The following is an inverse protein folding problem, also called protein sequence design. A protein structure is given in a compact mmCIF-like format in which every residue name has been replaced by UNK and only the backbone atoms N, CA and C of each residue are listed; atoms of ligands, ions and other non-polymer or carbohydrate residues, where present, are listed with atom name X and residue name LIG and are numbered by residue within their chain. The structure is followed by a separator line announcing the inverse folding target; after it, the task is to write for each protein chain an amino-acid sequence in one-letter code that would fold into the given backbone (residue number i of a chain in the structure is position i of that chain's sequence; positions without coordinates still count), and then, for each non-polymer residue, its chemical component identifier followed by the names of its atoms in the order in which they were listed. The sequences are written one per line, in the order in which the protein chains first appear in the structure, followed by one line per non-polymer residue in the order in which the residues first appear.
data_IF_192085617914
#
_entry.id   IF_192085617914
#
_cell.length_a   1.000
_cell.length_b   1.000
_cell.length_c   1.000
_cell.angle_alpha   90.00
_cell.angle_beta   90.00
_cell.angle_gamma   90.00
#
_symmetry.space_group_name_H-M   'P 1'
#
loop_
_entity.id
_entity.type
_entity.pdbx_description
1 polymer ?
#
# COMPACT_ATOMS: atom_id res chain seq x y z
N UNK A 1 -7.67 -6.38 11.66
CA UNK A 1 -7.96 -5.75 10.60
C UNK A 1 -8.08 -6.20 9.45
N UNK A 2 -7.30 -6.95 9.03
CA UNK A 2 -6.66 -8.04 8.07
C UNK A 2 -6.08 -9.32 8.43
N UNK A 3 -6.76 -10.10 8.09
CA UNK A 3 -7.13 -11.67 8.27
C UNK A 3 -6.14 -12.69 7.37
N UNK A 4 -5.16 -13.35 7.31
CA UNK A 4 -4.96 -14.39 5.31
C UNK A 4 -5.21 -15.55 6.48
N UNK A 5 -5.91 -16.45 5.84
CA UNK A 5 -6.37 -17.68 6.00
C UNK A 5 -6.04 -18.40 5.30
N UNK A 6 -4.85 -19.53 5.26
CA UNK A 6 -3.96 -20.55 4.79
C UNK A 6 -4.13 -19.98 3.05
N UNK A 7 -3.30 -19.00 2.66
CA UNK A 7 -3.34 -18.21 1.92
C UNK A 7 -2.32 -19.15 0.60
N UNK A 8 -2.78 -19.34 0.10
CA UNK A 8 -1.75 -19.96 -1.36
C UNK A 8 -1.86 -19.45 -2.82
N UNK A 9 -0.47 -19.33 -3.50
CA UNK A 9 -0.35 -18.83 -4.94
C UNK A 9 0.66 -19.50 -5.70
N UNK A 10 -0.43 -20.18 -6.84
CA UNK A 10 0.36 -20.97 -7.59
C UNK A 10 -0.03 -19.92 -9.14
N UNK A 11 1.03 -19.37 -9.88
CA UNK A 11 1.52 -19.45 -11.15
C UNK A 11 1.30 -20.04 -12.29
N UNK A 12 0.78 -20.70 -12.84
CA UNK A 12 0.16 -21.80 -13.60
C UNK A 12 1.46 -21.34 -15.12
N UNK A 13 2.95 -21.99 -15.66
CA UNK A 13 3.17 -21.48 -16.55
C UNK A 13 4.46 -22.80 -17.09
N UNK A 14 5.18 -22.42 -18.37
CA UNK A 14 6.30 -23.32 -18.48
C UNK A 14 7.10 -23.75 -17.15
N UNK A 15 7.19 -22.74 -15.99
CA UNK A 15 7.76 -23.30 -14.95
C UNK A 15 6.57 -22.98 -13.79
N UNK A 16 6.09 -24.02 -13.37
CA UNK A 16 4.79 -23.64 -11.84
C UNK A 16 5.95 -23.38 -10.92
N UNK A 17 5.56 -22.26 -10.55
CA UNK A 17 6.03 -21.39 -9.24
C UNK A 17 4.89 -21.29 -8.61
N UNK A 18 5.18 -22.01 -7.10
CA UNK A 18 4.46 -21.49 -5.90
C UNK A 18 5.51 -20.29 -4.94
N UNK A 19 4.46 -19.06 -5.29
CA UNK A 19 4.90 -17.95 -4.75
C UNK A 19 4.56 -18.03 -3.31
N UNK A 20 3.66 -18.58 -2.84
CA UNK A 20 2.71 -18.50 -1.37
C UNK A 20 2.42 -19.47 -1.12
N UNK A 21 2.49 -20.01 0.16
CA UNK A 21 2.59 -21.63 0.55
C UNK A 21 1.69 -21.59 1.92
N UNK A 22 0.43 -21.62 2.16
CA UNK A 22 -0.33 -21.83 3.63
C UNK A 22 -0.27 -20.96 4.30
N UNK A 23 -0.53 -19.45 3.83
CA UNK A 23 0.46 -17.94 4.67
C UNK A 23 -0.92 -17.84 5.67
N UNK A 24 -1.03 -17.79 7.20
CA UNK A 24 -2.17 -17.29 7.85
C UNK A 24 -1.53 -16.31 8.42
N UNK A 25 -2.25 -15.39 8.53
CA UNK A 25 -1.38 -14.02 8.97
C UNK A 25 -2.91 -13.05 9.54
N UNK A 26 -2.22 -12.35 10.84
CA UNK A 26 -3.51 -11.16 11.27
C UNK A 26 -2.58 -10.23 11.52
N UNK A 27 -3.25 -8.65 10.78
CA UNK A 27 -3.01 -7.69 10.89
C UNK A 27 -4.04 -6.48 12.37
N UNK A 28 -3.16 -6.31 13.28
CA UNK A 28 -4.84 -5.57 14.10
C UNK A 28 -4.94 -4.05 13.48
N UNK A 29 -6.16 -3.50 13.60
CA UNK A 29 -6.02 -2.30 13.36
C UNK A 29 -5.28 -1.31 13.94
N UNK A 30 -4.89 -0.23 13.17
CA UNK A 30 -3.65 0.81 13.54
C UNK A 30 -2.84 0.12 13.31
N UNK A 31 -2.66 -0.57 13.32
CA UNK A 31 -0.59 -1.46 13.50
C UNK A 31 -0.03 -1.12 11.92
N UNK A 32 1.19 -0.90 12.30
CA UNK A 32 2.30 -0.13 11.65
C UNK A 32 2.95 -1.77 11.17
N UNK A 33 2.34 -2.74 10.19
CA UNK A 33 3.09 -4.16 10.09
C UNK A 33 4.08 -4.32 9.27
N UNK A 34 5.12 -4.99 9.11
CA UNK A 34 6.53 -4.71 8.38
C UNK A 34 6.19 -6.35 7.97
N UNK A 35 6.49 -6.66 6.60
CA UNK A 35 6.94 -8.27 6.14
C UNK A 35 8.20 -7.64 5.17
N UNK A 36 9.22 -8.77 5.94
CA UNK A 36 10.86 -8.76 5.59
C UNK A 36 10.74 -10.23 5.02
N UNK A 37 11.83 -9.54 4.00
CA UNK A 37 12.12 -10.94 3.26
C UNK A 37 13.21 -10.23 1.96
N UNK A 38 13.78 -11.82 1.55
CA UNK A 38 14.87 -11.64 0.51
C UNK A 38 13.77 -10.92 -0.81
N UNK A 39 15.14 -10.88 -2.14
CA UNK A 39 14.05 -10.43 -3.48
C UNK A 39 13.43 -12.08 -3.61
N UNK A 40 12.23 -12.01 -4.89
CA UNK A 40 11.68 -13.19 -4.71
C UNK A 40 11.24 -14.40 -3.63
N UNK A 41 11.18 -13.55 -2.30
CA UNK A 41 10.12 -14.38 -1.12
C UNK A 41 8.85 -14.50 -1.34
N UNK A 42 7.92 -14.05 -2.10
CA UNK A 42 6.74 -13.98 -2.30
C UNK A 42 6.14 -12.73 -1.49
N UNK A 43 6.76 -11.60 -0.98
CA UNK A 43 6.19 -10.38 -0.27
C UNK A 43 5.25 -9.34 -1.54
N UNK A 44 5.76 -9.09 -2.80
CA UNK A 44 4.76 -8.60 -3.97
C UNK A 44 3.52 -9.31 -3.92
N UNK A 45 3.50 -10.76 -3.74
CA UNK A 45 3.00 -11.14 -4.70
C UNK A 45 1.87 -11.57 -2.86
N UNK A 46 2.14 -11.58 -1.81
CA UNK A 46 1.56 -11.34 -0.99
C UNK A 46 0.68 -10.46 -0.82
N UNK A 47 1.32 -9.05 -0.95
CA UNK A 47 0.49 -7.27 -0.43
C UNK A 47 -0.73 -7.52 -1.74
N UNK A 48 -0.42 -7.61 -2.85
CA UNK A 48 -1.25 -8.06 -3.88
C UNK A 48 -2.16 -8.85 -3.80
N UNK A 49 -2.14 -10.11 -3.24
CA UNK A 49 -3.31 -10.83 -2.45
C UNK A 49 -4.24 -10.06 -1.33
N UNK A 50 -3.51 -9.41 -0.88
CA UNK A 50 -4.32 -8.56 0.43
C UNK A 50 -5.50 -7.26 -0.29
N UNK A 51 -5.11 -6.92 -1.12
CA UNK A 51 -5.99 -6.15 -2.20
C UNK A 51 -6.81 -6.57 -3.53
N UNK A 52 -6.23 -8.28 -3.82
CA UNK A 52 -6.92 -9.13 -4.63
C UNK A 52 -6.65 -7.92 -6.05
N UNK A 53 -5.39 -7.82 -6.38
CA UNK A 53 -4.83 -7.48 -7.62
C UNK A 53 -4.42 -8.77 -8.11
N UNK A 54 -3.58 -9.76 -7.21
CA UNK A 54 -3.46 -10.90 -7.54
C UNK A 54 -4.75 -11.69 -6.53
N UNK A 55 -5.74 -12.83 -7.49
CA UNK A 55 -6.48 -13.90 -6.46
C UNK A 55 -5.56 -14.82 -6.18
N UNK A 56 -5.46 -15.26 -4.56
CA UNK A 56 -4.59 -16.56 -4.14
C UNK A 56 -5.15 -17.26 -5.09
N UNK A 57 -4.63 -18.28 -5.29
CA UNK A 57 -4.98 -19.85 -5.54
C UNK A 57 -5.98 -20.85 -4.86
N UNK A 58 -5.90 -20.27 -2.88
CA UNK A 58 -6.67 -21.25 -2.40
C UNK A 58 -6.63 -19.85 -0.92
N UNK A 59 -7.50 -20.57 -0.21
CA UNK A 59 -7.19 -19.76 0.88
C UNK A 59 -8.58 -18.14 1.22
N UNK A 60 -8.65 -17.72 2.35
CA UNK A 60 -9.62 -16.47 2.90
C UNK A 60 -8.51 -15.13 2.63
N UNK A 61 -9.01 -14.01 2.03
CA UNK A 61 -8.24 -12.76 2.38
C UNK A 61 -9.40 -11.76 3.17
N UNK A 62 -9.82 -11.77 4.54
CA UNK A 62 -10.41 -10.78 5.01
C UNK A 62 -10.05 -9.50 5.40
N UNK A 63 -10.57 -8.23 4.81
CA UNK A 63 -10.35 -7.04 5.21
C UNK A 63 -11.36 -6.30 5.77
N UNK A 64 -11.22 -5.61 7.39
CA UNK A 64 -12.34 -5.26 7.92
C UNK A 64 -13.36 -6.03 8.18
N UNK A 65 -13.62 -7.20 8.12
CA UNK A 65 -14.65 -8.30 8.33
C UNK A 65 -15.24 -8.84 7.14
N UNK A 66 -14.54 -7.96 5.97
CA UNK A 66 -14.82 -8.38 4.70
C UNK A 66 -14.00 -9.47 4.05
N UNK A 67 -14.66 -10.91 3.76
CA UNK A 67 -14.27 -11.60 2.54
C UNK A 67 -13.81 -11.16 1.17
N UNK A 68 -13.07 -11.11 0.79
CA UNK A 68 -12.59 -10.12 -0.50
C UNK A 68 -12.31 -10.90 -1.74
N UNK A 69 -12.23 -12.80 -0.58
CA UNK A 69 -12.41 -13.90 -1.98
C UNK A 69 -13.88 -14.01 -2.77
N UNK A 70 -14.44 -13.85 -1.74
CA UNK A 70 -15.88 -14.33 -2.28
C UNK A 70 -16.51 -13.55 -2.57
N UNK A 71 -16.33 -12.19 -2.89
CA UNK A 71 -17.30 -10.99 -3.93
C UNK A 71 -17.25 -10.95 -5.20
N UNK A 72 -18.06 -10.65 -5.90
CA UNK A 72 -18.40 -10.48 -7.16
C UNK A 72 -16.93 -9.31 -7.47
N UNK A 73 -16.92 -8.94 -8.94
CA UNK A 73 -16.25 -8.17 -9.68
C UNK A 73 -16.73 -6.33 -8.75
N UNK A 74 -17.68 -6.32 -8.74
CA UNK A 74 -18.41 -5.39 -8.87
C UNK A 74 -18.60 -4.85 -7.09
N UNK A 75 -18.54 -5.55 -6.15
CA UNK A 75 -18.16 -5.63 -4.85
C UNK A 75 -16.50 -5.35 -4.16
N UNK A 76 -15.98 -6.62 -5.44
CA UNK A 76 -14.30 -6.02 -4.94
C UNK A 76 -13.83 -4.72 -5.15
N UNK A 77 -14.61 -3.86 -6.54
CA UNK A 77 -14.23 -2.67 -7.07
C UNK A 77 -14.57 -1.83 -6.11
N UNK A 78 -15.71 -1.89 -4.80
CA UNK A 78 -16.29 -0.90 -4.07
C UNK A 78 -14.69 -1.33 -2.79
N UNK A 79 -14.82 -2.00 -2.42
CA UNK A 79 -13.89 -2.85 -1.26
C UNK A 79 -12.68 -2.39 -1.51
N UNK A 80 -12.30 -2.22 -2.65
CA UNK A 80 -10.76 -1.40 -2.73
C UNK A 80 -10.65 -0.13 -2.68
N UNK A 81 -11.50 0.68 -3.15
CA UNK A 81 -11.71 2.23 -2.63
C UNK A 81 -10.99 2.50 -0.67
N UNK A 82 -11.44 1.71 0.01
CA UNK A 82 -10.79 1.32 0.70
C UNK A 82 -9.80 0.82 1.68
N UNK A 83 -8.85 0.50 0.41
CA UNK A 83 -7.20 0.33 0.47
C UNK A 83 -6.36 1.08 -0.48
N UNK A 84 -5.68 1.77 0.41
CA UNK A 84 -4.69 2.21 -0.39
C UNK A 84 -3.26 1.43 -1.05
N UNK A 85 -2.74 1.56 -1.75
CA UNK A 85 -1.92 0.86 -2.34
C UNK A 85 -0.49 2.02 -3.15
N UNK A 86 0.27 2.18 -2.42
CA UNK A 86 1.92 2.47 -2.65
C UNK A 86 2.96 1.84 -3.36
N UNK A 87 3.37 2.09 -4.74
CA UNK A 87 3.71 1.11 -5.53
C UNK A 87 5.26 1.39 -5.33
N UNK A 88 6.02 0.48 -5.50
CA UNK A 88 8.13 0.49 -5.43
C UNK A 88 8.48 1.47 -6.64
N UNK A 89 7.45 1.78 -7.73
CA UNK A 89 7.98 2.80 -8.62
C UNK A 89 6.27 3.47 -8.65
N UNK A 90 6.50 4.83 -8.43
CA UNK A 90 5.64 6.11 -7.91
C UNK A 90 4.56 6.22 -8.73
N UNK A 91 4.19 5.26 -10.34
CA UNK A 91 3.23 5.02 -11.22
C UNK A 91 2.12 6.20 -11.36
N UNK A 92 2.82 7.14 -11.68
CA UNK A 92 2.03 8.20 -11.81
C UNK A 92 1.89 8.71 -13.16
N UNK A 93 0.80 9.66 -13.25
CA UNK A 93 -0.15 10.01 -14.96
C UNK A 93 0.85 11.02 -14.73
N UNK A 94 2.21 11.11 -15.77
CA UNK A 94 2.80 11.92 -16.50
C UNK A 94 2.79 13.07 -16.94
N UNK A 95 1.60 12.77 -17.46
CA UNK A 95 0.87 14.16 -18.78
C UNK A 95 -0.56 15.08 -17.56
N UNK A 96 -0.53 14.41 -16.02
CA UNK A 96 -1.33 15.09 -14.96
C UNK A 96 -0.63 15.91 -14.24
N UNK A 97 -0.50 16.88 -13.56
CA UNK A 97 -0.26 17.54 -12.57
C UNK A 97 -0.39 17.30 -10.77
N UNK A 98 0.70 17.20 -10.27
CA UNK A 98 0.01 16.50 -8.85
C UNK A 98 -1.35 16.68 -8.13
N UNK A 99 -1.51 18.16 -8.39
CA UNK A 99 -3.36 18.09 -8.66
C UNK A 99 -4.29 16.94 -8.57
N UNK A 100 -4.22 16.75 -9.98
CA UNK A 100 -4.78 15.91 -10.91
C UNK A 100 -4.66 14.56 -10.66
N UNK A 101 -3.31 14.08 -10.22
CA UNK A 101 -2.95 12.75 -10.27
C UNK A 101 -3.62 12.64 -8.80
N UNK A 102 -3.86 13.35 -7.85
CA UNK A 102 -4.18 13.11 -6.21
C UNK A 102 -5.86 13.03 -6.32
N UNK A 103 -6.54 13.89 -7.42
CA UNK A 103 -7.78 13.87 -7.65
C UNK A 103 -8.45 12.55 -8.30
N UNK A 104 -7.46 12.34 -9.19
CA UNK A 104 -7.57 10.68 -10.22
C UNK A 104 -8.63 9.74 -9.29
N UNK A 105 -8.58 9.17 -8.28
CA UNK A 105 -9.28 8.32 -7.64
C UNK A 105 -10.42 8.89 -7.29
N UNK A 106 -10.34 10.25 -6.94
CA UNK A 106 -12.57 10.57 -6.71
C UNK A 106 -13.00 11.08 -8.09
N UNK A 107 -12.19 11.39 -9.20
CA UNK A 107 -12.82 11.93 -9.90
C UNK A 107 -13.48 10.09 -10.84
N UNK A 108 -12.76 8.95 -10.92
CA UNK A 108 -13.50 7.77 -11.10
C UNK A 108 -14.79 7.23 -9.99
N UNK A 109 -14.56 8.00 -9.16
CA UNK A 109 -15.69 8.27 -7.97
C UNK A 109 -16.91 8.77 -8.01
N UNK A 110 -16.71 9.75 -9.21
CA UNK A 110 -17.66 10.42 -9.52
C UNK A 110 -18.21 11.78 -8.85
N UNK A 111 -17.12 12.06 -8.03
CA UNK A 111 -17.08 13.61 -7.43
C UNK A 111 -16.93 14.71 -7.99
N UNK A 112 -18.08 15.41 -7.40
CA UNK A 112 -17.88 16.93 -8.04
C UNK A 112 -16.26 17.91 -8.09
N UNK A 113 -16.03 18.66 -8.57
CA UNK A 113 -14.52 19.50 -8.17
C UNK A 113 -14.50 20.31 -6.71
N UNK A 114 -15.86 20.58 -6.43
CA UNK A 114 -16.02 21.18 -4.80
C UNK A 114 -15.57 20.09 -3.67
N UNK A 115 -16.06 18.66 -4.00
CA UNK A 115 -16.13 17.80 -3.22
C UNK A 115 -14.79 17.39 -2.87
N UNK A 116 -13.72 17.00 -4.45
CA UNK A 116 -12.18 16.94 -4.89
C UNK A 116 -11.57 17.61 -3.91
N UNK A 117 -11.57 18.63 -4.78
CA UNK A 117 -11.13 20.22 -3.97
C UNK A 117 -10.88 20.23 -2.13
N UNK A 118 -12.06 19.74 -1.86
CA UNK A 118 -12.08 20.18 -0.68
C UNK A 118 -10.94 18.81 0.62
N UNK A 119 -11.51 17.85 -0.38
CA UNK A 119 -10.84 16.31 0.48
C UNK A 119 -9.44 16.32 0.37
N UNK A 120 -8.79 17.18 -1.14
CA UNK A 120 -7.04 16.99 -1.48
C UNK A 120 -7.09 17.83 -0.65
N UNK A 121 -7.10 18.94 -0.73
CA UNK A 121 -6.35 19.86 0.23
C UNK A 121 -5.95 19.82 1.45
N UNK A 122 -6.46 19.05 2.29
CA UNK A 122 -5.86 18.65 3.52
C UNK A 122 -4.07 17.69 2.95
N UNK A 123 -4.72 16.51 2.36
CA UNK A 123 -3.83 15.65 2.25
C UNK A 123 -2.53 16.40 1.58
N UNK A 124 -2.92 17.10 0.80
CA UNK A 124 -1.67 17.88 0.10
C UNK A 124 -0.44 18.80 1.47
N UNK A 125 -1.42 19.10 2.19
CA UNK A 125 -1.13 19.83 3.22
C UNK A 125 0.11 18.78 4.26
N UNK A 126 -0.52 17.66 4.34
CA UNK A 126 0.01 16.82 5.29
C UNK A 126 0.96 16.21 4.67
N UNK A 127 0.99 15.76 3.45
CA UNK A 127 2.27 15.48 2.10
C UNK A 127 3.32 16.00 1.86
N UNK A 128 2.93 17.98 2.40
CA UNK A 128 4.18 19.06 1.94
C UNK A 128 4.11 19.19 0.61
N UNK A 129 2.96 19.20 -0.11
CA UNK A 129 3.06 19.40 -1.53
C UNK A 129 2.21 20.47 -2.29
N UNK A 130 1.66 21.20 -0.90
CA UNK A 130 0.46 22.75 -1.20
C UNK A 130 0.93 23.75 -2.35
N UNK A 131 2.78 23.93 -2.01
CA UNK A 131 3.57 24.55 -2.81
C UNK A 131 3.60 23.93 -4.41
N UNK A 132 3.09 22.94 -4.78
CA UNK A 132 3.66 22.14 -5.94
C UNK A 132 2.63 21.28 -6.29
N UNK A 133 1.22 22.04 -6.50
CA UNK A 133 -0.29 21.39 -6.50
C UNK A 133 -0.47 21.24 -8.49
N UNK A 134 0.34 22.63 -8.57
CA UNK A 134 0.22 22.33 -10.52
C UNK A 134 1.68 22.04 -11.38
N UNK A 135 2.79 21.47 -10.84
CA UNK A 135 3.85 21.15 -11.13
C UNK A 135 3.38 19.49 -11.69
N UNK A 136 3.99 19.28 -12.80
CA UNK A 136 4.43 17.74 -13.24
C UNK A 136 5.14 16.77 -12.97
N UNK A 137 4.92 15.60 -12.90
CA UNK A 137 6.01 14.55 -12.39
C UNK A 137 7.59 14.96 -12.56
N UNK A 138 7.39 15.19 -14.08
CA UNK A 138 8.74 15.33 -14.61
C UNK A 138 9.66 16.41 -13.78
N UNK A 139 8.69 17.54 -12.72
CA UNK A 139 9.21 18.87 -12.38
C UNK A 139 9.86 18.16 -10.93
N UNK A 140 9.33 17.19 -10.31
CA UNK A 140 9.76 17.11 -8.77
C UNK A 140 10.70 15.97 -8.58
N UNK A 141 11.24 15.90 -7.27
CA UNK A 141 12.28 15.05 -7.22
C UNK A 141 11.16 13.72 -6.79
N UNK A 142 12.64 12.53 -6.82
CA UNK A 142 12.00 10.81 -6.09
C UNK A 142 11.43 10.67 -5.07
N UNK A 143 11.58 11.91 -3.95
CA UNK A 143 10.69 11.95 -2.32
C UNK A 143 9.24 12.88 -2.65
N UNK A 144 9.57 14.01 -3.91
CA UNK A 144 8.05 14.84 -4.20
C UNK A 144 7.01 13.46 -4.63
N UNK A 145 7.55 12.83 -5.31
CA UNK A 145 6.99 11.63 -6.53
C UNK A 145 6.23 11.00 -5.57
N UNK A 146 6.87 10.29 -4.49
CA UNK A 146 6.77 9.49 -3.48
C UNK A 146 5.34 9.88 -2.74
N UNK A 147 5.82 11.12 -2.13
CA UNK A 147 4.28 12.18 -1.78
C UNK A 147 3.06 12.11 -2.31
N UNK A 148 3.22 12.34 -3.68
CA UNK A 148 2.33 12.35 -4.67
C UNK A 148 1.74 11.42 -4.54
N UNK A 149 2.64 9.68 -4.13
CA UNK A 149 2.05 8.74 -4.49
C UNK A 149 1.27 8.27 -3.24
N UNK A 150 1.97 8.49 -2.35
CA UNK A 150 1.21 8.47 -0.68
C UNK A 150 0.10 9.28 -0.96
N UNK A 151 0.31 10.62 -1.22
CA UNK A 151 -1.68 11.61 -1.15
C UNK A 151 -2.67 11.00 -1.80
N UNK A 152 -1.93 10.52 -3.18
CA UNK A 152 -3.39 9.83 -3.82
C UNK A 152 -3.76 8.62 -3.45
N UNK A 153 -3.20 7.61 -2.42
CA UNK A 153 -3.32 6.98 -1.91
C UNK A 153 -4.35 6.51 -0.54
N UNK A 154 -3.98 8.04 -0.57
CA UNK A 154 -4.85 8.93 0.99
C UNK A 154 -6.22 8.99 0.29
N UNK A 155 -6.60 9.59 -1.02
CA UNK A 155 -7.33 10.72 -1.42
C UNK A 155 -8.95 9.73 -1.38
N UNK A 156 -8.82 8.65 -1.34
CA UNK A 156 -10.23 7.59 -1.32
C UNK A 156 -10.58 7.30 0.35
N UNK A 157 -9.86 8.13 1.48
CA UNK A 157 -9.90 7.71 2.82
C UNK A 157 -9.46 6.33 2.90
N UNK A 158 -8.70 5.84 2.80
CA UNK A 158 -8.66 4.26 2.78
C UNK A 158 -9.10 4.04 4.76
N UNK A 159 -8.81 2.62 4.67
CA UNK A 159 -8.73 1.80 6.26
C UNK A 159 -7.32 1.15 6.25
N UNK A 160 -6.94 0.62 4.85
CA UNK A 160 -5.73 0.23 4.92
C UNK A 160 -4.78 0.89 4.19
N UNK A 161 -3.67 0.95 4.41
CA UNK A 161 -2.34 1.78 3.14
C UNK A 161 -1.12 0.02 3.45
N UNK A 162 -1.65 -0.21 2.12
CA UNK A 162 -0.28 -1.40 1.68
C UNK A 162 0.47 -0.16 0.78
N UNK A 163 2.03 -0.83 1.47
CA UNK A 163 3.41 -0.54 0.91
C UNK A 163 4.32 -1.21 0.40
N UNK A 164 4.35 -1.41 -0.70
CA UNK A 164 5.07 -2.25 -2.02
C UNK A 164 6.42 -1.61 -1.99
N UNK A 165 7.20 -1.90 -1.17
CA UNK A 165 8.86 -1.38 -1.10
C UNK A 165 8.73 0.04 -1.34
N UNK A 166 8.17 1.08 -0.76
CA UNK A 166 7.62 2.76 -0.63
C UNK A 166 9.03 3.24 -0.83
N UNK A 167 10.11 3.11 -0.43
CA UNK A 167 11.06 3.74 -0.25
C UNK A 167 12.22 3.28 -1.17
N UNK A 168 12.64 1.66 -1.41
CA UNK A 168 13.70 1.34 -2.40
C UNK A 168 14.21 2.11 -3.06
N UNK A 169 13.28 2.90 -4.20
CA UNK A 169 14.21 3.92 -4.70
C UNK A 169 14.45 5.26 -4.25
N UNK A 170 14.55 5.76 -3.21
CA UNK A 170 15.06 6.73 -2.58
C UNK A 170 16.57 6.80 -1.69
N UNK A 171 16.55 7.79 -1.88
CA UNK A 171 17.83 7.87 -0.68
C UNK A 171 17.98 8.04 0.26
N UNK A 172 18.77 7.72 1.50
CA UNK A 172 18.53 7.36 2.71
C UNK A 172 17.69 8.12 3.57
N UNK A 173 17.91 9.95 3.19
CA UNK A 173 17.48 10.96 4.04
C UNK A 173 15.76 11.38 3.87
N UNK A 174 16.13 10.31 2.07
CA UNK A 174 14.83 10.94 1.86
C UNK A 174 13.51 9.97 2.34
N UNK A 175 14.09 8.86 2.29
CA UNK A 175 13.41 7.22 3.02
C UNK A 175 13.03 8.08 4.44
N UNK A 176 13.88 8.54 5.75
CA UNK A 176 13.43 8.41 6.64
C UNK A 176 12.34 9.59 6.90
N UNK A 177 12.64 10.81 5.96
CA UNK A 177 11.52 11.54 5.77
C UNK A 177 10.26 11.03 5.22
N UNK A 178 10.06 9.73 4.58
CA UNK A 178 8.98 9.00 4.01
C UNK A 178 8.21 8.03 5.20
N UNK A 179 9.31 7.81 6.16
CA UNK A 179 9.11 7.09 7.05
C UNK A 179 7.70 7.65 8.40
N UNK A 180 8.87 8.41 8.28
CA UNK A 180 7.92 9.78 9.41
C UNK A 180 6.79 10.61 8.96
N UNK A 181 6.50 10.72 7.79
CA UNK A 181 5.53 10.83 7.03
C UNK A 181 4.43 9.49 7.08
N UNK A 182 4.48 8.50 6.80
CA UNK A 182 4.00 7.40 7.14
C UNK A 182 3.39 7.12 8.85
N UNK A 183 4.50 7.35 9.03
CA UNK A 183 3.98 7.32 10.80
C UNK A 183 3.00 7.97 11.47
N UNK A 184 3.32 9.90 11.20
CA UNK A 184 2.55 10.38 10.99
C UNK A 184 1.27 10.35 10.72
N UNK A 185 0.72 10.09 9.19
CA UNK A 185 -0.42 9.45 8.94
C UNK A 185 -1.16 8.57 9.57
N UNK A 186 -0.29 7.35 10.08
CA UNK A 186 -0.67 6.13 10.74
C UNK A 186 -1.51 6.99 12.17
N UNK A 187 -0.86 7.89 12.74
CA UNK A 187 -1.40 8.29 14.02
C UNK A 187 -2.37 9.24 14.07
N UNK A 188 -2.76 9.99 12.96
CA UNK A 188 -3.61 11.10 12.42
C UNK A 188 -4.71 10.43 12.31
N UNK A 189 -4.77 9.54 11.71
CA UNK A 189 -5.66 8.60 10.57
C UNK A 189 -6.24 7.83 11.31
N UNK A 190 -5.62 7.03 12.56
CA UNK A 190 -5.72 5.68 12.94
C UNK A 190 -5.49 4.72 11.63
N UNK A 191 -4.90 4.91 10.93
CA UNK A 191 -4.53 4.20 9.37
C UNK A 191 -3.88 2.98 10.03
N UNK A 192 -4.15 1.77 9.61
CA UNK A 192 -3.48 0.34 9.32
C UNK A 192 -2.38 -0.03 7.89
N UNK A 193 -1.52 0.04 8.59
CA UNK A 193 -0.39 0.18 7.23
C UNK A 193 0.49 -1.15 7.43
N UNK A 194 0.52 -1.81 5.88
CA UNK A 194 1.10 -2.99 5.65
C UNK A 194 2.42 -2.55 4.83
N UNK A 195 3.71 -2.56 5.18
CA UNK A 195 4.92 -2.25 4.36
C UNK A 195 5.90 -3.78 3.91
N UNK A 196 6.07 -3.46 3.10
CA UNK A 196 7.14 -4.77 2.37
C UNK A 196 8.10 -3.89 2.32
N UNK A 197 9.95 -4.22 2.80
CA UNK A 197 10.48 -4.08 2.51
C UNK A 197 11.81 -5.01 2.94
N UNK A 198 13.30 -4.88 2.11
CA UNK A 198 14.19 -5.83 2.79
C UNK A 198 14.83 -5.32 3.44
N UNK A 199 14.65 -3.69 3.75
CA UNK A 199 15.59 -3.21 4.67
C UNK A 199 15.56 -3.73 6.38
N UNK A 200 16.00 -4.30 7.15
CA UNK A 200 15.55 -4.24 8.52
C UNK A 200 15.46 -3.10 9.18
N UNK A 201 16.66 -1.31 8.95
CA UNK A 201 16.65 -0.28 9.49
C UNK A 201 14.83 0.32 9.11
N UNK A 202 14.62 0.27 7.91
CA UNK A 202 13.32 0.62 7.78
C UNK A 202 11.79 0.17 8.73
N UNK A 203 11.93 -1.69 8.75
CA UNK A 203 11.39 -2.04 9.60
C UNK A 203 11.03 -1.79 11.25
N UNK A 204 12.51 -1.75 12.01
CA UNK A 204 13.01 -0.88 12.96
C UNK A 204 12.75 0.54 13.41
N UNK A 205 12.32 1.36 12.56
CA UNK A 205 12.23 2.66 12.89
C UNK A 205 10.51 2.81 12.83
N UNK A 206 9.97 1.97 12.28
CA UNK A 206 8.25 2.17 12.16
C UNK A 206 7.22 1.41 12.60
N UNK A 207 7.98 -0.04 12.49
CA UNK A 207 6.89 -1.00 12.32
C UNK A 207 6.67 -1.60 13.70
N UNK A 208 5.67 -1.87 14.29
CA UNK A 208 4.78 -2.78 15.55
C UNK A 208 4.88 -3.94 15.89
N UNK A 209 4.95 -4.46 14.32
CA UNK A 209 4.87 -6.11 14.41
C UNK A 209 5.57 -6.40 12.75
N UNK A 210 6.27 -7.38 12.79
CA UNK A 210 7.01 -7.71 12.00
C UNK A 210 6.90 -9.35 11.50
N UNK A 211 6.60 -9.65 10.31
CA UNK A 211 6.70 -10.97 9.83
C UNK A 211 7.50 -11.38 8.58
N UNK A 212 8.65 -12.35 8.84
CA UNK A 212 9.61 -12.91 8.21
C UNK A 212 9.44 -13.90 7.10
N UNK A 213 9.39 -13.58 5.66
CA UNK A 213 8.69 -14.72 4.75
C UNK A 213 10.18 -14.77 3.89
N UNK A 214 10.16 -16.44 3.41
CA UNK A 214 11.17 -16.81 2.77
C UNK A 214 10.85 -17.82 2.05
N UNK A 215 10.80 -17.97 0.74
CA UNK A 215 9.96 -19.03 0.09
C UNK A 215 9.17 -19.54 -0.15
N UNK A 216 7.72 -18.34 0.09
CA UNK A 216 6.27 -18.39 0.11
C UNK A 216 5.96 -18.90 1.93
N UNK A 217 6.74 -19.09 2.69
CA UNK A 217 6.07 -19.35 3.93
C UNK A 217 6.44 -17.95 4.65
N UNK A 218 5.84 -17.79 6.03
CA UNK A 218 6.21 -17.29 7.01
C UNK A 218 7.20 -17.79 8.06
N UNK A 219 8.20 -17.45 8.15
CA UNK A 219 9.30 -18.42 9.33
C UNK A 219 9.22 -17.67 10.90
N UNK A 220 8.90 -16.50 11.14
CA UNK A 220 9.10 -16.53 12.20
C UNK A 220 7.92 -14.90 12.10
N UNK A 221 7.38 -14.41 13.06
CA UNK A 221 6.83 -13.29 13.67
C UNK A 221 7.42 -12.62 14.85
N UNK A 222 7.48 -11.61 15.19
CA UNK A 222 7.59 -10.54 16.50
C UNK A 222 6.82 -9.10 16.17
N UNK A 223 7.74 -8.57 17.43
CA UNK A 223 7.13 -7.21 17.84
C UNK A 223 8.83 -6.48 17.90
#
# INVERSE_FOLDING_TARGET
MITLEHISKVYEGANRVEALKDISLTIEKGQIYGIIGQSGAGKSTLIRCINMLEAPTSGSVIVDGTDLTKLSASELRKARKHIGMIFQHFNLLSSRTVYDNVAFPLELQGLSKVEIKERITPILDIVGLSDRVNNYPSQLSGGQKQRVGIARALASNPKVLLCDEATSALDPQTTESILELLKDINERMGLTIVLITHEMKVIREICDRVAVIEGGVILEEGS
#
